data_IF_354266051299
#
_entry.id   IF_354266051299
#
_cell.length_a   1.000
_cell.length_b   1.000
_cell.length_c   1.000
_cell.angle_alpha   90.00
_cell.angle_beta   90.00
_cell.angle_gamma   90.00
#
_symmetry.space_group_name_H-M   'P 1'
#
loop_
_entity.id
_entity.type
_entity.pdbx_description
1 polymer ?
#
# COMPACT_ATOMS: atom_id res chain seq x y z
N UNK A 1 4.16 10.37 4.55
CA UNK A 1 4.61 10.99 5.40
C UNK A 1 4.11 10.69 7.03
N UNK A 2 4.59 10.02 8.04
CA UNK A 2 4.40 10.27 9.08
C UNK A 2 5.79 10.62 10.03
N UNK A 3 5.46 11.52 10.93
CA UNK A 3 6.18 11.69 11.78
C UNK A 3 5.70 11.41 13.39
N UNK A 4 6.61 10.51 14.03
CA UNK A 4 6.61 10.06 15.25
C UNK A 4 7.39 10.35 16.33
N UNK A 5 6.74 11.15 17.74
CA UNK A 5 7.76 11.91 18.66
C UNK A 5 7.29 11.12 20.02
N UNK A 6 8.75 10.62 20.44
CA UNK A 6 8.84 9.82 21.64
C UNK A 6 9.30 10.26 22.55
N UNK A 7 8.75 10.16 23.73
CA UNK A 7 9.75 10.35 24.93
C UNK A 7 10.57 9.61 25.30
N UNK A 8 12.07 9.66 25.82
CA UNK A 8 12.40 8.42 26.44
C UNK A 8 11.74 7.27 27.65
N UNK A 9 11.51 6.42 27.45
CA UNK A 9 10.71 5.66 28.10
C UNK A 9 11.44 5.78 29.66
N UNK A 10 12.45 5.64 29.86
CA UNK A 10 12.58 6.31 31.50
C UNK A 10 12.45 7.74 31.94
N UNK A 11 12.17 8.77 31.47
CA UNK A 11 12.01 9.98 31.88
C UNK A 11 10.71 10.35 30.70
N UNK A 12 9.84 9.70 31.56
CA UNK A 12 8.34 10.81 30.57
C UNK A 12 8.02 11.54 31.12
N UNK A 13 8.04 12.60 32.38
CA UNK A 13 7.57 13.31 32.46
C UNK A 13 8.45 14.92 31.64
N UNK A 14 7.78 15.39 31.01
CA UNK A 14 7.75 16.49 30.07
C UNK A 14 8.57 17.71 30.91
N UNK A 15 8.75 17.96 32.23
CA UNK A 15 9.25 19.12 32.99
C UNK A 15 9.92 18.59 32.92
N UNK A 16 10.78 17.34 33.39
CA UNK A 16 11.96 17.12 33.55
C UNK A 16 13.00 17.28 32.67
N UNK A 17 14.46 17.19 32.80
CA UNK A 17 15.67 16.83 31.81
C UNK A 17 14.95 14.95 31.11
N UNK A 18 14.71 15.59 29.73
CA UNK A 18 14.89 13.92 29.13
C UNK A 18 15.05 14.14 27.73
N UNK A 19 15.28 12.91 26.74
CA UNK A 19 15.70 13.04 25.50
C UNK A 19 13.55 12.81 24.77
N UNK A 20 14.28 13.44 23.31
CA UNK A 20 13.05 12.71 22.55
C UNK A 20 13.69 12.11 21.48
N UNK A 21 13.16 11.44 21.14
CA UNK A 21 13.17 10.54 19.58
C UNK A 21 12.87 10.97 18.70
N UNK A 22 13.01 11.23 17.71
CA UNK A 22 12.03 11.63 16.61
C UNK A 22 12.40 11.01 15.20
N UNK A 23 11.16 10.45 15.24
CA UNK A 23 11.12 9.53 13.77
C UNK A 23 10.69 10.06 12.92
N UNK A 24 11.18 10.10 11.27
CA UNK A 24 10.43 10.50 9.96
C UNK A 24 10.07 9.25 9.33
N UNK A 25 9.02 9.61 9.17
CA UNK A 25 9.41 7.77 7.64
C UNK A 25 8.50 8.69 6.56
N UNK A 26 8.94 8.42 5.26
CA UNK A 26 9.06 8.97 4.01
C UNK A 26 8.66 7.77 3.18
N UNK A 27 7.86 7.46 2.83
CA UNK A 27 6.92 5.90 2.15
C UNK A 27 6.24 7.12 0.95
N UNK A 28 6.98 6.43 -0.53
CA UNK A 28 6.84 7.30 -1.82
C UNK A 28 5.22 6.24 -2.20
N UNK A 29 4.31 6.85 -2.53
CA UNK A 29 2.54 6.39 -3.08
C UNK A 29 2.98 4.84 -3.94
N UNK A 30 4.01 4.40 -4.70
CA UNK A 30 4.15 3.41 -5.30
C UNK A 30 4.59 1.99 -4.47
N UNK A 31 4.98 2.55 -2.91
CA UNK A 31 5.44 1.65 -1.98
C UNK A 31 5.21 0.53 -2.32
N UNK A 32 3.49 0.47 -1.58
CA UNK A 32 2.74 -0.04 -1.60
C UNK A 32 2.38 -1.44 -2.71
N UNK A 33 2.54 -0.90 -4.03
CA UNK A 33 2.82 -1.87 -5.03
C UNK A 33 4.01 -2.78 -5.01
N UNK A 34 5.23 -2.11 -5.04
CA UNK A 34 6.26 -2.68 -4.70
C UNK A 34 6.49 -3.48 -3.70
N UNK A 35 5.96 -3.69 -2.67
CA UNK A 35 6.08 -4.57 -1.70
C UNK A 35 5.33 -5.85 -2.11
N UNK A 36 4.60 -5.63 -3.36
CA UNK A 36 3.68 -7.19 -4.06
C UNK A 36 4.96 -7.99 -4.62
N UNK A 37 5.88 -7.41 -5.17
CA UNK A 37 6.76 -8.09 -5.58
C UNK A 37 8.22 -8.55 -5.43
N UNK A 38 8.67 -9.56 -5.21
CA UNK A 38 9.99 -9.67 -4.17
C UNK A 38 11.09 -8.43 -4.34
N UNK A 39 12.09 -8.28 -3.38
CA UNK A 39 12.92 -7.26 -3.20
C UNK A 39 13.64 -7.08 -4.54
N UNK A 40 14.40 -7.89 -4.98
CA UNK A 40 15.30 -7.72 -6.18
C UNK A 40 14.39 -7.75 -7.39
N UNK A 41 13.36 -7.69 -7.60
CA UNK A 41 12.91 -7.06 -8.48
C UNK A 41 11.79 -5.50 -8.31
N UNK A 42 12.01 -5.36 -7.28
CA UNK A 42 11.07 -4.17 -7.15
C UNK A 42 11.28 -2.71 -7.85
N UNK A 43 12.45 -2.48 -8.58
CA UNK A 43 12.88 -1.50 -9.91
C UNK A 43 12.19 -2.03 -10.86
N UNK A 44 11.43 -2.97 -11.03
CA UNK A 44 11.15 -3.47 -12.18
C UNK A 44 9.42 -4.01 -12.23
N UNK A 45 8.80 -3.41 -10.76
CA UNK A 45 7.65 -4.18 -10.45
C UNK A 45 6.52 -3.53 -11.11
N UNK A 46 6.48 -2.34 -12.07
CA UNK A 46 5.58 -1.72 -12.94
C UNK A 46 5.69 -3.16 -14.12
N UNK A 47 6.28 -3.47 -14.25
CA UNK A 47 6.33 -4.46 -15.52
C UNK A 47 5.38 -5.71 -14.78
N UNK A 48 5.65 -6.31 -13.58
CA UNK A 48 4.79 -7.56 -12.63
C UNK A 48 3.56 -6.93 -12.07
N UNK A 49 2.92 -5.81 -12.51
CA UNK A 49 2.30 -5.15 -11.71
C UNK A 49 0.62 -6.01 -12.51
N UNK A 50 0.70 -6.10 -13.51
CA UNK A 50 -0.94 -6.49 -14.35
C UNK A 50 -1.18 -8.31 -13.54
N UNK A 51 0.22 -9.18 -13.53
CA UNK A 51 -0.14 -10.60 -13.07
C UNK A 51 -0.54 -10.55 -11.90
N UNK A 52 0.20 -9.60 -10.77
CA UNK A 52 -0.51 -9.25 -9.36
C UNK A 52 -1.72 -8.87 -9.20
N UNK A 53 -2.32 -7.84 -9.72
CA UNK A 53 -3.73 -7.27 -9.78
C UNK A 53 -4.31 -8.36 -10.09
N UNK A 54 -4.23 -8.85 -11.11
CA UNK A 54 -5.28 -10.53 -11.22
C UNK A 54 -5.54 -10.98 -10.21
N UNK A 55 -4.33 -11.55 -9.22
CA UNK A 55 -4.28 -12.66 -8.30
C UNK A 55 -5.23 -11.45 -7.37
N UNK A 56 -4.69 -10.61 -6.62
CA UNK A 56 -5.56 -9.21 -5.75
C UNK A 56 -7.12 -9.25 -5.89
N UNK A 57 -7.20 -9.23 -7.05
CA UNK A 57 -8.56 -9.44 -8.17
C UNK A 57 -9.49 -10.60 -7.54
N UNK A 58 -8.89 -11.67 -8.04
CA UNK A 58 -9.47 -12.48 -8.01
C UNK A 58 -9.14 -13.16 -6.09
N UNK A 59 -8.43 -13.06 -5.15
CA UNK A 59 -8.87 -13.41 -4.29
C UNK A 59 -9.75 -12.19 -3.43
N UNK A 60 -10.14 -10.73 -4.00
CA UNK A 60 -11.28 -9.70 -3.32
C UNK A 60 -12.46 -10.65 -4.09
N UNK A 61 -12.40 -10.84 -5.39
CA UNK A 61 -13.72 -11.42 -5.87
C UNK A 61 -14.44 -12.48 -4.77
N UNK A 62 -13.40 -13.52 -4.28
CA UNK A 62 -13.41 -14.44 -3.37
C UNK A 62 -13.89 -14.42 -2.27
N UNK A 63 -13.40 -13.17 -1.58
CA UNK A 63 -13.85 -12.72 -0.17
C UNK A 63 -15.64 -12.39 0.09
N UNK A 64 -15.56 -11.38 -0.76
CA UNK A 64 -16.71 -10.59 -1.55
C UNK A 64 -17.57 -11.70 -1.74
N UNK A 65 -17.60 -12.91 -2.02
CA UNK A 65 -18.31 -13.67 -2.35
C UNK A 65 -19.03 -14.33 -1.16
N UNK A 66 -18.08 -14.85 -0.37
CA UNK A 66 -18.07 -15.43 0.91
C UNK A 66 -18.90 -14.64 1.97
N UNK A 67 -18.63 -12.93 1.52
CA UNK A 67 -19.16 -12.44 2.62
C UNK A 67 -20.57 -12.27 2.48
N UNK A 68 -20.70 -11.72 1.07
CA UNK A 68 -22.34 -11.85 0.01
C UNK A 68 -23.09 -13.19 0.39
N UNK A 69 -22.57 -14.50 0.67
CA UNK A 69 -23.06 -15.50 1.24
C UNK A 69 -23.87 -15.47 2.58
N UNK A 70 -23.31 -14.90 3.32
CA UNK A 70 -23.69 -14.11 5.10
C UNK A 70 -24.07 -13.40 5.20
N UNK A 71 -24.67 -12.79 3.89
CA UNK A 71 -25.79 -11.59 4.63
C UNK A 71 -25.22 -10.56 4.35
N UNK A 72 -23.91 -10.16 4.03
CA UNK A 72 -23.34 -8.77 5.01
C UNK A 72 -22.94 -8.08 3.36
N UNK A 73 -23.66 -6.72 3.28
CA UNK A 73 -23.46 -5.89 2.23
C UNK A 73 -22.15 -5.42 1.83
N UNK A 74 -21.69 -5.31 0.73
CA UNK A 74 -20.63 -5.52 -0.20
C UNK A 74 -20.82 -4.19 -0.95
N UNK A 75 -20.09 -3.11 -1.00
CA UNK A 75 -20.03 -1.98 -1.81
C UNK A 75 -19.31 -2.64 -2.82
N UNK A 76 -19.97 -2.73 -3.91
CA UNK A 76 -18.98 -4.14 -5.13
C UNK A 76 -18.77 -2.92 -6.04
N UNK A 77 -19.01 -1.66 -6.37
CA UNK A 77 -18.45 -0.54 -7.10
C UNK A 77 -17.16 0.23 -6.68
N UNK A 78 -16.51 0.19 -6.03
CA UNK A 78 -14.90 0.54 -5.56
C UNK A 78 -14.30 0.38 -6.50
N UNK A 79 -13.60 1.59 -6.84
CA UNK A 79 -12.65 1.15 -8.12
C UNK A 79 -11.19 1.41 -7.76
N UNK A 80 -10.04 0.62 -7.69
CA UNK A 80 -8.78 0.54 -7.05
C UNK A 80 -8.64 1.87 -7.72
N UNK A 81 -7.98 3.18 -6.89
CA UNK A 81 -6.67 4.09 -7.52
C UNK A 81 -5.89 3.96 -8.69
N UNK A 82 -5.94 4.88 -9.42
CA UNK A 82 -4.93 4.81 -10.46
C UNK A 82 -3.23 4.20 -9.97
N UNK A 83 -2.74 4.21 -10.58
CA UNK A 83 -1.07 4.01 -10.52
C UNK A 83 -0.60 5.30 -10.55
N UNK A 84 0.29 5.53 -9.42
CA UNK A 84 0.97 6.88 -9.79
C UNK A 84 2.09 6.92 -11.11
N UNK A 85 2.34 7.86 -11.00
CA UNK A 85 2.71 8.45 -12.78
C UNK A 85 4.11 8.06 -12.47
N UNK A 86 4.79 7.17 -13.85
CA UNK A 86 5.59 6.48 -13.83
C UNK A 86 7.17 7.74 -13.76
N UNK A 87 8.30 7.47 -12.92
CA UNK A 87 9.32 7.92 -12.82
C UNK A 87 10.28 7.93 -14.17
N UNK A 88 10.84 9.07 -14.55
CA UNK A 88 11.91 9.37 -15.60
C UNK A 88 12.10 8.07 -16.12
N UNK A 89 11.66 7.92 -17.22
CA UNK A 89 12.99 6.55 -18.05
C UNK A 89 12.08 5.01 -17.87
N UNK A 90 10.56 4.81 -16.94
CA UNK A 90 9.76 4.32 -16.62
C UNK A 90 8.42 4.22 -17.55
N UNK A 91 7.59 3.45 -17.51
CA UNK A 91 6.19 3.39 -17.91
C UNK A 91 5.35 2.89 -17.45
N UNK A 92 4.08 3.13 -17.19
CA UNK A 92 2.81 1.97 -16.67
C UNK A 92 2.31 1.35 -16.96
N UNK A 93 2.03 0.25 -16.78
CA UNK A 93 1.43 -0.52 -17.76
C UNK A 93 0.48 -0.01 -18.05
N UNK A 94 -0.85 -0.84 -19.25
CA UNK A 94 -1.85 -1.11 -19.60
C UNK A 94 -2.45 -1.13 -19.11
N UNK A 95 -3.61 -0.93 -17.98
CA UNK A 95 -4.38 -1.82 -17.19
C UNK A 95 -5.45 -2.16 -17.67
N UNK A 96 -5.83 -3.52 -17.88
CA UNK A 96 -6.87 -3.45 -17.96
C UNK A 96 -8.17 -3.04 -17.81
N UNK A 97 -9.61 -3.49 -18.81
CA UNK A 97 -10.79 -2.80 -18.22
C UNK A 97 -11.06 -3.64 -16.99
N UNK A 98 -10.93 -4.90 -17.08
CA UNK A 98 -11.44 -5.54 -15.95
C UNK A 98 -10.65 -5.77 -14.27
N UNK A 99 -9.50 -4.70 -14.65
CA UNK A 99 -8.64 -4.36 -13.33
C UNK A 99 -8.75 -2.73 -12.93
N UNK A 100 -9.93 -1.95 -13.96
CA UNK A 100 -10.04 -0.75 -13.16
C UNK A 100 -11.52 -0.52 -12.52
#
# INVERSE_FOLDING_TARGET
MSLTVDRDQDHLDPNKPGAYIISLTIEPHEETQRRNVEEKQRDHWRQLWIPIARELRSKRNIEEAKLKAQGIPIVSDYKDPELPPPPPGQQNPVIPKDLQ
#
